data_IF_787302284139
#
_entry.id   IF_787302284139
#
_cell.length_a   1.000
_cell.length_b   1.000
_cell.length_c   1.000
_cell.angle_alpha   90.00
_cell.angle_beta   90.00
_cell.angle_gamma   90.00
#
_symmetry.space_group_name_H-M   'P 1'
#
loop_
_entity.id
_entity.type
_entity.pdbx_description
1 polymer ?
#
# COMPACT_ATOMS: atom_id res chain seq x y z
N UNK A 1 -10.77 -41.95 -17.76
CA UNK A 1 -9.48 -40.19 -18.51
C UNK A 1 -9.95 -39.75 -17.28
N UNK A 2 -8.66 -39.10 -17.05
CA UNK A 2 -8.14 -38.07 -15.59
C UNK A 2 -8.22 -36.55 -16.61
N UNK A 3 -9.18 -35.96 -16.24
CA UNK A 3 -8.72 -34.57 -16.69
C UNK A 3 -7.60 -33.80 -15.64
N UNK A 4 -7.01 -33.35 -16.86
CA UNK A 4 -5.90 -32.22 -15.72
C UNK A 4 -6.01 -31.17 -16.78
N UNK A 5 -6.44 -30.49 -15.59
CA UNK A 5 -7.11 -28.80 -15.38
C UNK A 5 -5.88 -28.22 -14.84
N UNK A 6 -5.11 -27.61 -15.46
CA UNK A 6 -4.16 -26.44 -14.50
C UNK A 6 -4.38 -25.36 -13.81
N UNK A 7 -5.02 -25.68 -12.24
CA UNK A 7 -5.31 -25.05 -11.55
C UNK A 7 -4.29 -23.76 -11.51
N UNK A 8 -4.52 -22.16 -11.66
CA UNK A 8 -3.68 -21.14 -11.90
C UNK A 8 -3.62 -20.85 -10.14
N UNK A 9 -1.73 -20.83 -10.14
CA UNK A 9 -1.44 -20.81 -8.85
C UNK A 9 -2.06 -19.60 -7.75
N UNK A 10 -2.02 -18.23 -8.73
CA UNK A 10 -2.76 -17.04 -8.22
C UNK A 10 -4.07 -17.65 -7.28
N UNK A 11 -5.12 -18.88 -7.58
CA UNK A 11 -5.83 -18.93 -7.07
C UNK A 11 -5.99 -20.15 -5.55
N UNK A 12 -4.53 -20.87 -5.50
CA UNK A 12 -4.71 -21.61 -4.26
C UNK A 12 -4.28 -20.33 -2.88
N UNK A 13 -3.40 -19.21 -3.51
CA UNK A 13 -2.72 -18.14 -2.52
C UNK A 13 -3.74 -17.23 -2.18
N UNK A 14 -4.53 -17.12 -1.56
CA UNK A 14 -6.05 -16.17 -1.47
C UNK A 14 -5.14 -15.03 -0.67
N UNK A 15 -4.86 -14.12 -0.90
CA UNK A 15 -4.42 -13.31 0.53
C UNK A 15 -4.92 -13.16 1.21
N UNK A 16 -4.85 -13.12 2.87
CA UNK A 16 -5.97 -13.13 3.70
C UNK A 16 -6.92 -11.48 3.98
N UNK A 17 -7.76 -11.57 3.90
CA UNK A 17 -8.22 -10.39 4.09
C UNK A 17 -8.36 -9.36 4.69
N UNK A 18 -7.35 -10.34 6.08
CA UNK A 18 -6.97 -9.18 7.37
C UNK A 18 -5.29 -8.36 7.10
N UNK A 19 -4.99 -9.47 6.04
CA UNK A 19 -3.47 -8.34 5.43
C UNK A 19 -3.68 -7.47 4.68
N UNK A 20 -4.96 -7.46 4.47
CA UNK A 20 -5.29 -6.44 3.49
C UNK A 20 -5.66 -4.68 4.27
N UNK A 21 -6.46 -5.34 5.40
CA UNK A 21 -6.88 -4.33 6.46
C UNK A 21 -5.62 -3.75 7.08
N UNK A 22 -4.64 -4.66 6.98
CA UNK A 22 -3.52 -3.96 7.70
C UNK A 22 -2.52 -3.15 6.99
N UNK A 23 -2.90 -3.28 5.77
CA UNK A 23 -2.37 -2.18 4.48
C UNK A 23 -3.02 -0.85 4.47
N UNK A 24 -2.26 0.37 4.31
CA UNK A 24 -2.91 1.43 4.52
C UNK A 24 -2.10 2.69 3.13
N UNK A 25 -2.76 3.43 1.88
CA UNK A 25 -1.86 4.28 1.47
C UNK A 25 -1.89 5.44 1.95
N UNK A 26 -0.58 5.57 2.40
CA UNK A 26 -0.54 7.37 2.70
C UNK A 26 0.24 8.23 1.36
N UNK A 27 0.26 9.46 1.67
CA UNK A 27 1.18 10.36 1.04
C UNK A 27 2.41 10.47 2.16
N UNK A 28 4.03 10.19 1.64
CA UNK A 28 5.06 10.74 1.82
C UNK A 28 5.82 11.47 1.24
N UNK A 29 6.36 12.40 1.81
CA UNK A 29 7.18 13.59 0.91
C UNK A 29 6.52 13.81 -0.85
N UNK A 30 4.64 13.50 -0.31
CA UNK A 30 3.90 13.65 -1.74
C UNK A 30 3.99 12.85 -2.90
N UNK A 31 4.44 11.73 -2.09
CA UNK A 31 4.54 10.36 -2.89
C UNK A 31 3.76 9.54 -2.32
N UNK A 32 2.84 8.63 -3.30
CA UNK A 32 2.32 7.49 -2.62
C UNK A 32 2.82 6.22 -1.95
N UNK A 33 2.62 6.00 -1.05
CA UNK A 33 3.18 4.37 -0.29
C UNK A 33 2.26 3.42 0.09
N UNK A 34 2.32 2.36 -0.16
CA UNK A 34 1.83 1.60 0.23
C UNK A 34 2.68 0.98 1.80
N UNK A 35 1.60 1.39 2.54
CA UNK A 35 2.62 1.32 4.29
C UNK A 35 1.60 -0.04 5.08
N UNK A 36 2.08 -0.58 6.20
CA UNK A 36 1.59 -0.80 6.89
C UNK A 36 1.78 -0.21 8.66
N UNK A 37 1.02 -0.30 9.38
CA UNK A 37 1.03 0.01 10.72
C UNK A 37 1.59 -0.49 12.04
N UNK A 38 2.44 -0.04 12.46
CA UNK A 38 2.92 -0.97 13.87
C UNK A 38 2.46 -0.58 14.79
N UNK A 39 2.89 -1.00 16.01
CA UNK A 39 2.08 -0.78 17.33
C UNK A 39 2.43 0.65 18.04
N UNK A 40 3.67 0.56 17.53
CA UNK A 40 4.30 2.02 18.24
C UNK A 40 3.90 3.42 16.79
N UNK A 41 3.22 3.39 16.69
CA UNK A 41 2.30 4.77 15.77
C UNK A 41 3.38 5.11 14.53
N UNK A 42 4.26 4.10 14.08
CA UNK A 42 4.75 3.85 12.57
C UNK A 42 4.56 3.31 11.99
N UNK A 43 4.29 4.15 10.60
CA UNK A 43 3.96 3.30 9.19
C UNK A 43 5.69 3.04 8.80
N UNK A 44 5.49 1.17 8.40
CA UNK A 44 6.44 0.56 7.45
C UNK A 44 5.94 0.78 6.34
N UNK A 45 6.97 0.98 5.41
CA UNK A 45 6.36 1.05 3.86
C UNK A 45 6.94 -0.56 3.63
N UNK A 46 5.53 -0.68 3.00
CA UNK A 46 5.54 -2.27 1.91
C UNK A 46 5.79 -2.17 0.67
N UNK A 47 5.62 -0.68 -0.07
CA UNK A 47 6.19 -0.72 -1.22
C UNK A 47 5.51 0.75 -1.81
N UNK A 48 6.78 1.10 -2.11
CA UNK A 48 6.58 2.38 -3.15
C UNK A 48 5.89 2.31 -4.68
N UNK A 49 5.00 3.49 -4.65
CA UNK A 49 3.71 3.19 -5.57
C UNK A 49 4.22 4.55 -6.59
N UNK A 50 5.39 5.21 -6.52
CA UNK A 50 5.48 6.17 -7.43
C UNK A 50 5.73 5.69 -8.65
N UNK A 51 5.74 6.62 -9.74
CA UNK A 51 5.48 6.92 -11.13
C UNK A 51 7.06 6.99 -11.41
N UNK A 52 7.74 7.87 -10.50
CA UNK A 52 9.11 8.40 -10.94
C UNK A 52 10.28 6.97 -10.48
N UNK A 53 11.06 6.92 -11.53
CA UNK A 53 12.04 5.91 -10.86
C UNK A 53 13.05 6.45 -10.10
N UNK A 54 13.49 7.75 -9.95
CA UNK A 54 14.57 8.38 -8.67
C UNK A 54 14.13 8.08 -7.68
N UNK A 55 13.10 7.67 -7.36
CA UNK A 55 12.39 7.60 -5.59
C UNK A 55 12.48 5.85 -5.36
N UNK A 56 12.88 5.44 -6.76
CA UNK A 56 13.40 3.58 -5.97
C UNK A 56 14.85 3.42 -5.80
N UNK A 57 15.72 4.95 -6.08
CA UNK A 57 17.02 5.04 -5.80
C UNK A 57 17.28 5.21 -4.35
N UNK A 58 16.71 5.98 -3.92
CA UNK A 58 16.67 6.54 -2.41
C UNK A 58 16.08 5.81 -1.31
N UNK A 59 17.33 5.39 -0.25
CA UNK A 59 16.96 4.57 0.73
C UNK A 59 16.21 4.55 1.64
N UNK A 60 16.13 5.94 1.51
CA UNK A 60 14.38 6.46 2.48
C UNK A 60 13.33 5.99 2.26
N UNK A 61 12.86 5.75 0.50
CA UNK A 61 11.64 5.25 -0.31
C UNK A 61 11.50 3.68 -0.04
N UNK A 62 12.82 3.06 0.88
CA UNK A 62 12.42 1.39 0.56
C UNK A 62 11.78 0.78 0.94
N UNK A 63 11.17 -0.30 0.99
CA UNK A 63 10.43 -1.16 1.40
C UNK A 63 11.14 -1.72 2.85
N UNK A 64 10.58 -1.73 4.34
CA UNK A 64 11.18 -1.65 5.02
C UNK A 64 11.43 -0.59 6.07
N UNK A 65 11.48 0.45 5.34
CA UNK A 65 11.84 1.84 6.55
C UNK A 65 10.91 2.28 6.94
N UNK A 66 10.68 2.75 8.08
CA UNK A 66 9.94 3.05 9.04
C UNK A 66 9.85 4.39 8.92
N UNK A 67 8.72 5.34 9.53
CA UNK A 67 8.73 6.79 9.66
C UNK A 67 7.65 7.08 10.77
N UNK A 68 7.64 8.30 11.33
CA UNK A 68 6.51 8.35 12.56
C UNK A 68 4.61 8.67 11.23
N UNK A 69 3.90 8.07 11.88
CA UNK A 69 2.73 8.30 11.51
C UNK A 69 2.02 9.94 11.16
N UNK A 70 3.14 10.96 12.04
CA UNK A 70 2.68 12.29 12.17
C UNK A 70 3.46 12.92 10.38
N UNK A 71 3.97 12.43 10.05
CA UNK A 71 4.37 13.03 8.45
C UNK A 71 3.87 12.17 7.57
N UNK A 72 3.02 11.40 7.46
CA UNK A 72 2.16 10.93 6.58
C UNK A 72 1.31 11.83 6.58
N UNK A 73 0.43 12.60 5.19
CA UNK A 73 -0.60 12.80 4.67
C UNK A 73 -1.52 11.63 4.27
N UNK A 74 -2.34 11.47 5.20
CA UNK A 74 -3.53 10.24 4.60
C UNK A 74 -4.67 10.98 3.30
N UNK A 75 -4.09 10.20 2.39
CA UNK A 75 -5.40 9.99 0.82
C UNK A 75 -6.60 10.56 1.41
N UNK A 76 -6.87 11.60 1.84
CA UNK A 76 -8.91 11.80 2.32
C UNK A 76 -8.81 12.40 0.91
N UNK A 77 -9.13 11.47 -0.41
CA UNK A 77 -9.89 11.72 -1.27
C UNK A 77 -11.38 12.23 -0.68
N UNK A 78 -11.32 13.79 -0.89
CA UNK A 78 -12.00 14.94 -1.06
C UNK A 78 -13.52 14.37 -2.23
N UNK A 79 -14.21 13.93 -1.73
CA UNK A 79 -15.44 13.46 -2.56
C UNK A 79 -16.17 14.66 -2.68
N UNK A 80 -15.53 14.98 -3.82
CA UNK A 80 -16.48 16.77 -4.43
C UNK A 80 -17.67 16.11 -4.65
N UNK A 81 -18.66 16.49 -3.60
CA UNK A 81 -19.72 15.84 -3.68
C UNK A 81 -20.61 16.88 -5.02
N UNK A 82 -20.88 15.87 -5.99
CA UNK A 82 -21.69 16.63 -7.07
C UNK A 82 -23.11 16.59 -6.84
N UNK A 83 -23.72 16.95 -5.62
CA UNK A 83 -24.93 17.11 -5.67
C UNK A 83 -25.23 18.52 -5.29
N UNK A 84 -25.49 19.35 -6.33
CA UNK A 84 -26.04 20.83 -6.10
C UNK A 84 -27.38 20.38 -6.46
N UNK A 85 -28.88 20.24 -5.93
CA UNK A 85 -29.83 20.54 -7.01
C UNK A 85 -30.36 22.36 -6.46
#
# INVERSE_FOLDING_TARGET
>A
MILYTIMPEHLVFQTAAEEYEKQTTVYYDEIPFLVQKTETNEYEIVRNLSTNPLHFLEQKYAPGTRFPMSVATRNEFRGHSWYNK
#
